data_IF_267289439605
#
_entry.id   IF_267289439605
#
_cell.length_a   1.000
_cell.length_b   1.000
_cell.length_c   1.000
_cell.angle_alpha   90.00
_cell.angle_beta   90.00
_cell.angle_gamma   90.00
#
_symmetry.space_group_name_H-M   'P 1'
#
loop_
_entity.id
_entity.type
_entity.pdbx_description
1 polymer ?
#
# COMPACT_ATOMS: atom_id res chain seq x y z
N UNK A 1 -18.13 -24.38 8.00
CA UNK A 1 -17.34 -23.59 8.78
C UNK A 1 -16.47 -23.10 7.94
N UNK A 2 -16.31 -22.12 7.54
CA UNK A 2 -14.92 -21.27 6.93
C UNK A 2 -13.77 -21.68 8.32
N UNK A 3 -12.95 -22.03 7.68
CA UNK A 3 -11.74 -21.83 8.62
C UNK A 3 -10.94 -20.68 8.28
N UNK A 4 -11.41 -19.77 9.08
CA UNK A 4 -10.44 -18.42 8.93
C UNK A 4 -9.50 -18.52 10.28
N UNK A 5 -7.95 -18.53 10.20
CA UNK A 5 -6.95 -18.51 11.24
C UNK A 5 -6.48 -17.26 11.37
N UNK A 6 -6.03 -16.57 12.59
CA UNK A 6 -5.41 -15.05 12.88
C UNK A 6 -4.15 -15.61 12.24
N UNK A 7 -3.35 -14.55 11.14
CA UNK A 7 -2.52 -14.51 11.31
C UNK A 7 -1.92 -12.74 12.10
N UNK A 8 -1.00 -12.95 12.53
CA UNK A 8 -0.61 -11.94 13.51
C UNK A 8 -0.85 -10.40 13.26
N UNK A 9 -1.26 -9.61 13.70
CA UNK A 9 -2.16 -7.90 13.86
C UNK A 9 -2.99 -7.91 12.77
N UNK A 10 -3.89 -9.08 13.00
CA UNK A 10 -5.61 -8.73 12.35
C UNK A 10 -5.68 -9.06 10.86
N UNK A 11 -4.33 -9.90 10.37
CA UNK A 11 -4.28 -10.38 9.08
C UNK A 11 -4.91 -11.79 8.97
N UNK A 12 -5.61 -12.43 8.38
CA UNK A 12 -6.51 -13.19 8.17
C UNK A 12 -6.31 -14.23 7.40
N UNK A 13 -5.70 -15.25 7.25
CA UNK A 13 -5.98 -15.90 6.36
C UNK A 13 -7.17 -16.66 6.08
N UNK A 14 -8.11 -17.30 5.14
CA UNK A 14 -9.13 -17.41 4.59
C UNK A 14 -8.65 -18.79 3.47
N UNK A 15 -9.10 -20.32 4.56
CA UNK A 15 -8.46 -21.58 3.88
C UNK A 15 -9.27 -21.86 2.75
N UNK A 16 -10.48 -20.80 2.48
CA UNK A 16 -11.57 -21.79 1.54
C UNK A 16 -11.23 -20.82 0.09
N UNK A 17 -11.18 -19.89 0.25
CA UNK A 17 -10.30 -18.42 -0.96
C UNK A 17 -8.95 -18.89 -0.97
N UNK A 18 -8.42 -19.15 -0.21
CA UNK A 18 -6.93 -19.12 -0.50
C UNK A 18 -5.94 -17.66 0.00
N UNK A 19 -6.88 -16.52 0.56
CA UNK A 19 -6.81 -15.45 0.45
C UNK A 19 -5.86 -14.91 1.84
N UNK A 20 -5.19 -13.77 2.08
CA UNK A 20 -5.00 -12.89 3.22
C UNK A 20 -5.88 -11.92 2.46
N UNK A 21 -6.19 -11.42 3.92
CA UNK A 21 -6.77 -10.56 4.30
C UNK A 21 -6.79 -9.47 5.42
N UNK A 22 -6.93 -7.95 5.60
CA UNK A 22 -6.60 -7.41 6.58
C UNK A 22 -7.46 -6.26 6.66
N UNK A 23 -8.76 -5.73 7.55
CA UNK A 23 -9.22 -4.24 7.77
C UNK A 23 -8.28 -2.75 7.79
N UNK A 24 -8.00 -1.81 7.20
CA UNK A 24 -7.55 -0.89 7.16
C UNK A 24 -8.39 0.49 6.98
N UNK A 25 -7.81 1.30 7.25
CA UNK A 25 -8.35 2.93 7.40
C UNK A 25 -7.40 4.40 6.31
N UNK A 26 -6.19 3.28 5.99
CA UNK A 26 -5.12 4.30 5.09
C UNK A 26 -5.20 3.88 3.61
N UNK A 27 -6.20 3.30 3.38
CA UNK A 27 -6.08 3.03 1.63
C UNK A 27 -6.05 1.07 1.87
N UNK A 28 -6.05 0.77 0.72
CA UNK A 28 -5.62 -1.03 0.59
C UNK A 28 -4.75 -1.36 -0.26
N UNK A 29 -3.86 -2.42 0.07
CA UNK A 29 -2.63 -2.84 -0.35
C UNK A 29 -2.99 -4.03 -0.76
N UNK A 30 -3.31 -3.88 -2.22
CA UNK A 30 -3.34 -5.47 -3.34
C UNK A 30 -2.25 -6.25 -3.51
N UNK A 31 -1.70 -7.64 -2.54
CA UNK A 31 -0.56 -8.03 -2.56
C UNK A 31 -0.53 -9.37 -3.57
N UNK A 32 0.42 -9.13 -4.77
CA UNK A 32 0.71 -10.58 -5.72
C UNK A 32 1.69 -10.82 -5.47
N UNK A 33 1.55 -12.22 -5.34
CA UNK A 33 3.08 -13.48 -4.86
C UNK A 33 3.38 -13.60 -6.35
N UNK A 34 4.55 -14.45 -6.12
CA UNK A 34 5.39 -15.00 -7.69
C UNK A 34 4.78 -16.28 -7.98
N UNK A 35 5.30 -16.68 -9.09
CA UNK A 35 5.49 -17.53 -9.74
C UNK A 35 5.52 -18.82 -8.53
N UNK A 36 4.92 -20.58 -8.70
CA UNK A 36 4.81 -20.90 -7.54
C UNK A 36 5.23 -21.16 -6.09
N UNK A 37 4.02 -19.87 -5.90
CA UNK A 37 3.96 -18.86 -4.48
C UNK A 37 2.30 -19.38 -4.47
N UNK A 38 2.13 -19.00 -3.32
CA UNK A 38 0.68 -18.20 -3.04
C UNK A 38 0.70 -16.95 -1.64
N UNK A 39 -0.43 -16.82 -1.60
CA UNK A 39 -0.79 -15.71 -0.31
C UNK A 39 -0.02 -15.29 0.84
N UNK A 40 0.48 -16.85 1.46
CA UNK A 40 1.24 -16.84 2.65
C UNK A 40 2.88 -16.06 2.85
N UNK A 41 3.47 -16.83 1.10
CA UNK A 41 4.68 -15.66 1.28
C UNK A 41 4.22 -14.36 1.23
N UNK A 42 3.39 -13.78 1.44
CA UNK A 42 3.35 -12.23 1.65
C UNK A 42 2.81 -11.73 3.23
N UNK A 43 2.73 -13.16 4.09
CA UNK A 43 2.17 -12.63 5.46
C UNK A 43 2.98 -11.23 6.08
N UNK A 44 4.12 -11.77 5.76
CA UNK A 44 5.35 -10.63 6.34
C UNK A 44 5.27 -9.11 6.32
N UNK A 45 5.45 -9.01 5.05
CA UNK A 45 4.78 -8.04 4.19
C UNK A 45 3.82 -7.26 4.39
N UNK A 46 2.57 -8.34 4.90
CA UNK A 46 1.27 -7.81 4.81
C UNK A 46 0.86 -7.38 6.44
N UNK A 47 1.46 -8.09 7.37
CA UNK A 47 1.50 -7.63 8.40
C UNK A 47 2.23 -6.41 8.92
N UNK A 48 3.14 -6.02 8.54
CA UNK A 48 3.53 -4.64 8.46
C UNK A 48 3.31 -3.82 7.75
N UNK A 49 2.16 -3.48 6.66
CA UNK A 49 1.23 -2.87 6.08
C UNK A 49 0.14 -3.00 6.62
N UNK A 50 -0.12 -3.62 7.83
CA UNK A 50 -1.50 -4.01 8.42
C UNK A 50 -0.91 -3.27 9.80
N UNK A 51 0.13 -3.26 10.43
CA UNK A 51 0.31 -2.04 11.65
C UNK A 51 0.45 -0.77 11.11
N UNK A 52 0.45 -0.61 9.82
CA UNK A 52 0.54 0.86 9.18
C UNK A 52 -0.67 1.35 9.19
N UNK A 53 -1.73 0.53 9.74
CA UNK A 53 -3.17 0.40 9.47
C UNK A 53 -3.61 0.73 8.14
N UNK A 54 -3.14 0.01 7.24
CA UNK A 54 -3.37 -0.36 5.43
C UNK A 54 -4.31 -1.60 5.69
N UNK A 55 -5.71 -1.62 4.62
CA UNK A 55 -6.92 -3.02 3.82
C UNK A 55 -5.58 -3.66 3.36
N UNK A 56 -5.50 -5.02 3.70
CA UNK A 56 -4.47 -6.15 3.19
C UNK A 56 -5.51 -7.02 2.29
N UNK A 57 -5.51 -7.29 0.95
CA UNK A 57 -6.10 -7.65 0.11
C UNK A 57 -4.45 -9.00 -0.62
N UNK A 58 -4.56 -10.01 -0.42
CA UNK A 58 -4.07 -10.93 -0.96
C UNK A 58 -4.64 -12.09 -1.63
N UNK A 59 -4.54 -12.03 -2.97
CA UNK A 59 -5.56 -12.76 -3.79
C UNK A 59 -4.54 -14.00 -3.85
N UNK A 60 -5.37 -15.12 -3.91
CA UNK A 60 -4.94 -16.60 -4.36
C UNK A 60 -4.50 -16.35 -5.85
N UNK A 61 -3.69 -16.43 -6.56
CA UNK A 61 -3.50 -16.05 -8.23
C UNK A 61 -4.03 -17.48 -9.28
N UNK A 62 -5.13 -17.24 -10.27
CA UNK A 62 -5.55 -18.20 -10.56
C UNK A 62 -4.48 -19.04 -10.89
N UNK A 63 -4.65 -20.66 -10.87
CA UNK A 63 -3.99 -21.59 -11.32
C UNK A 63 -2.57 -21.49 -10.17
N UNK A 64 -2.85 -21.10 -9.10
CA UNK A 64 -1.40 -21.18 -8.41
C UNK A 64 -2.41 -21.84 -6.87
N UNK A 65 -1.64 -22.72 -6.28
CA UNK A 65 -2.35 -23.47 -5.02
C UNK A 65 -1.93 -25.06 -4.32
N UNK A 66 -2.34 -25.29 -3.39
CA UNK A 66 -1.39 -26.66 -2.93
C UNK A 66 -1.53 -27.77 -3.72
N UNK A 67 -0.39 -28.37 -4.55
CA UNK A 67 -0.62 -29.33 -5.19
C UNK A 67 -0.39 -29.37 -6.71
N UNK A 68 -0.26 -27.82 -7.10
CA UNK A 68 0.23 -28.04 -9.11
C UNK A 68 1.84 -27.60 -9.17
N UNK A 69 1.99 -28.50 -10.10
CA UNK A 69 3.44 -28.12 -10.77
C UNK A 69 3.56 -27.13 -11.67
N UNK A 70 2.10 -27.06 -12.12
CA UNK A 70 2.19 -26.09 -13.58
C UNK A 70 1.17 -25.24 -13.06
N UNK A 71 1.08 -23.71 -14.03
CA UNK A 71 0.13 -22.63 -14.14
C UNK A 71 -0.82 -23.59 -14.59
N UNK A 72 -2.58 -23.56 -14.22
CA UNK A 72 -3.69 -23.89 -15.10
C UNK A 72 -4.42 -22.87 -15.84
N UNK A 73 -3.68 -21.65 -15.19
CA UNK A 73 -4.18 -20.24 -15.37
C UNK A 73 -3.06 -19.46 -16.90
N UNK A 74 -4.43 -18.68 -17.64
CA UNK A 74 -3.21 -18.11 -18.95
C UNK A 74 -3.22 -16.63 -18.26
N UNK A 75 -2.15 -16.00 -19.08
CA UNK A 75 -1.78 -14.06 -18.78
C UNK A 75 -2.72 -13.63 -18.99
N UNK A 76 -3.75 -13.79 -19.73
CA UNK A 76 -5.08 -13.07 -19.42
C UNK A 76 -6.25 -12.81 -18.28
N UNK A 77 -5.97 -14.27 -17.96
CA UNK A 77 -6.65 -14.73 -16.66
C UNK A 77 -5.88 -14.12 -15.53
N UNK A 78 -4.69 -13.87 -15.46
CA UNK A 78 -4.36 -13.34 -13.96
C UNK A 78 -4.50 -11.95 -14.33
N UNK A 79 -4.32 -11.23 -15.43
CA UNK A 79 -4.80 -9.41 -15.67
C UNK A 79 -5.91 -9.56 -15.07
N UNK A 80 -6.73 -10.57 -15.48
CA UNK A 80 -8.15 -10.31 -15.59
C UNK A 80 -8.33 -10.07 -13.96
N UNK A 81 -8.39 -11.12 -13.35
CA UNK A 81 -8.16 -11.39 -11.63
C UNK A 81 -7.50 -10.13 -10.97
N UNK A 82 -6.53 -9.90 -11.54
CA UNK A 82 -5.63 -8.38 -10.92
C UNK A 82 -6.57 -7.12 -11.11
N UNK A 83 -7.61 -6.81 -12.49
CA UNK A 83 -8.50 -6.48 -12.31
C UNK A 83 -9.65 -6.11 -11.68
N UNK A 84 -10.28 -7.28 -11.52
CA UNK A 84 -11.34 -7.34 -10.50
C UNK A 84 -11.07 -6.88 -9.30
N UNK A 85 -9.78 -7.45 -8.56
CA UNK A 85 -9.28 -6.98 -7.34
C UNK A 85 -8.96 -5.10 -7.19
N UNK A 86 -8.67 -4.72 -8.31
CA UNK A 86 -8.84 -3.36 -8.08
C UNK A 86 -9.71 -2.68 -8.04
N UNK A 87 -10.71 -3.30 -8.82
CA UNK A 87 -12.09 -2.55 -9.24
C UNK A 87 -13.21 -2.17 -7.94
N UNK A 88 -12.52 -3.86 -7.19
CA UNK A 88 -13.55 -3.87 -5.62
C UNK A 88 -13.27 -3.47 -4.99
N UNK A 89 -11.95 -2.71 -4.80
CA UNK A 89 -11.08 -1.99 -3.96
C UNK A 89 -11.61 -0.47 -3.83
N UNK A 90 -11.40 -0.21 -5.22
CA UNK A 90 -11.65 1.40 -5.72
C UNK A 90 -13.38 1.75 -5.22
N UNK A 91 -14.17 0.64 -5.42
CA UNK A 91 -15.43 0.98 -4.98
C UNK A 91 -15.66 1.15 -3.27
N UNK A 92 -14.78 0.86 -2.99
CA UNK A 92 -14.72 0.96 -1.87
C UNK A 92 -14.31 2.80 -1.55
N UNK A 93 -14.13 3.33 -1.96
CA UNK A 93 -13.66 5.01 -2.13
C UNK A 93 -12.22 5.29 -1.30
N UNK A 94 -11.39 4.07 -1.43
CA UNK A 94 -9.74 3.66 -0.61
C UNK A 94 -8.71 4.26 -1.76
N UNK A 95 -8.25 4.57 -1.16
CA UNK A 95 -6.52 4.82 -1.71
C UNK A 95 -6.02 3.39 -2.06
N UNK A 96 -5.73 2.98 -3.38
CA UNK A 96 -5.69 1.50 -3.91
C UNK A 96 -4.25 1.33 -4.16
N UNK A 97 -3.38 0.67 -3.74
CA UNK A 97 -2.05 0.04 -3.53
C UNK A 97 -2.01 -1.32 -4.15
N UNK A 98 -1.23 -1.29 -5.67
CA UNK A 98 -1.09 -2.91 -6.43
C UNK A 98 0.74 -2.88 -5.77
N UNK A 99 0.66 -4.13 -4.56
CA UNK A 99 2.51 -4.19 -4.86
C UNK A 99 2.16 -5.66 -5.04
N UNK A 100 3.48 -5.81 -6.33
CA UNK A 100 3.84 -7.55 -6.55
C UNK A 100 5.39 -8.12 -6.38
N UNK A 101 5.44 -9.43 -6.33
CA UNK A 101 6.65 -9.52 -6.30
C UNK A 101 7.41 -10.42 -7.34
N UNK A 102 8.24 -10.81 -8.27
CA UNK A 102 8.57 -11.53 -8.66
C UNK A 102 7.77 -11.44 -10.30
N UNK A 103 7.07 -12.46 -10.46
CA UNK A 103 5.99 -12.74 -11.43
C UNK A 103 4.40 -11.72 -10.97
N UNK A 104 4.68 -11.48 -9.43
CA UNK A 104 3.47 -10.63 -9.17
C UNK A 104 3.86 -9.02 -9.36
N UNK A 105 5.41 -9.07 -9.39
CA UNK A 105 5.74 -7.52 -9.86
C UNK A 105 5.55 -7.24 -11.06
N UNK A 106 5.61 -8.10 -11.49
CA UNK A 106 5.36 -7.72 -13.58
C UNK A 106 3.65 -7.33 -13.54
N UNK A 107 2.76 -8.38 -13.23
CA UNK A 107 1.74 -7.83 -12.52
C UNK A 107 1.35 -6.27 -12.01
N UNK A 108 2.01 -6.36 -11.32
CA UNK A 108 1.55 -4.60 -10.36
C UNK A 108 2.15 -3.40 -11.90
N UNK A 109 3.16 -3.83 -11.83
CA UNK A 109 3.38 -2.75 -13.33
C UNK A 109 2.48 -2.65 -14.10
N UNK A 110 2.06 -3.68 -15.01
CA UNK A 110 0.56 -4.06 -15.65
C UNK A 110 -0.48 -3.35 -15.20
N UNK A 111 -0.30 -3.38 -13.98
CA UNK A 111 -1.56 -2.83 -13.24
C UNK A 111 -2.26 -1.55 -13.24
N UNK A 112 -1.04 -0.48 -13.76
CA UNK A 112 -0.52 0.73 -13.80
C UNK A 112 -1.51 1.00 -15.03
N UNK A 113 -1.42 0.17 -16.39
CA UNK A 113 -2.09 0.49 -17.38
C UNK A 113 -3.32 -0.52 -17.78
N UNK A 114 -3.79 -1.10 -16.62
CA UNK A 114 -5.24 -1.25 -16.76
C UNK A 114 -6.52 -0.32 -16.29
N UNK A 115 -7.34 -0.36 -16.78
CA UNK A 115 -8.79 -0.08 -16.86
C UNK A 115 -8.86 0.68 -15.19
N UNK A 116 -9.10 1.88 -15.08
CA UNK A 116 -9.44 2.47 -13.67
C UNK A 116 -7.99 1.80 -13.05
N UNK A 117 -7.04 2.52 -13.10
CA UNK A 117 -5.65 2.07 -12.49
C UNK A 117 -5.51 2.33 -11.02
N UNK A 118 -4.80 1.43 -9.95
CA UNK A 118 -4.64 1.60 -8.68
C UNK A 118 -4.11 2.87 -8.97
N UNK A 119 -4.10 3.78 -7.04
CA UNK A 119 -3.61 5.12 -7.11
C UNK A 119 -1.99 4.93 -6.85
N UNK A 120 -1.60 3.58 -6.80
CA UNK A 120 -0.23 3.65 -6.83
C UNK A 120 0.31 2.57 -6.86
N UNK A 121 1.83 1.54 -7.87
CA UNK A 121 2.35 0.51 -7.68
C UNK A 121 3.67 0.31 -7.40
N UNK A 122 3.92 -0.94 -6.70
CA UNK A 122 5.06 -1.34 -6.68
C UNK A 122 5.77 -2.80 -6.79
N UNK A 123 6.25 -2.77 -7.54
CA UNK A 123 6.96 -4.11 -7.48
C UNK A 123 8.59 -4.29 -7.48
N UNK A 124 8.30 -5.45 -6.54
CA UNK A 124 9.83 -5.99 -5.82
C UNK A 124 9.84 -7.27 -7.13
N UNK A 125 11.64 -6.98 -7.49
CA UNK A 125 12.27 -7.97 -8.29
C UNK A 125 11.27 -8.28 -8.98
N UNK A 126 11.28 -7.08 -9.94
CA UNK A 126 9.69 -7.38 -11.12
C UNK A 126 10.22 -8.27 -12.28
N UNK A 127 9.83 -9.15 -12.83
CA UNK A 127 11.06 -10.21 -13.73
C UNK A 127 10.36 -9.67 -15.24
N UNK A 128 11.25 -9.11 -15.76
CA UNK A 128 11.18 -8.39 -17.33
C UNK A 128 11.74 -8.94 -17.96
N UNK A 129 13.14 -9.26 -17.93
CA UNK A 129 13.85 -10.07 -19.01
C UNK A 129 14.14 -11.96 -18.99
N UNK A 130 13.18 -12.52 -18.46
CA UNK A 130 13.59 -13.86 -18.39
C UNK A 130 13.68 -14.32 -19.93
N UNK A 131 14.54 -15.57 -19.47
CA UNK A 131 14.93 -16.57 -20.83
C UNK A 131 13.49 -16.98 -21.15
N UNK A 132 13.63 -17.58 -22.63
CA UNK A 132 12.85 -18.51 -23.37
C UNK A 132 13.26 -19.45 -23.27
N UNK A 133 12.94 -20.33 -21.70
CA UNK A 133 12.92 -21.74 -21.70
C UNK A 133 11.23 -22.38 -21.86
N UNK A 134 11.51 -23.51 -22.01
CA UNK A 134 10.00 -24.21 -22.09
C UNK A 134 9.45 -24.72 -21.44
N UNK A 135 8.98 -23.85 -19.76
CA UNK A 135 8.64 -24.03 -19.10
C UNK A 135 7.21 -23.03 -19.07
N UNK A 136 6.21 -24.26 -18.15
CA UNK A 136 4.72 -23.09 -18.27
C UNK A 136 4.44 -21.98 -17.50
N UNK A 137 5.49 -21.82 -16.62
CA UNK A 137 5.68 -20.72 -15.95
C UNK A 137 6.15 -19.32 -16.63
N UNK A 138 7.44 -20.06 -17.44
CA UNK A 138 8.15 -19.08 -18.05
C UNK A 138 7.26 -18.60 -19.24
N UNK A 139 6.13 -18.88 -20.03
CA UNK A 139 5.55 -19.07 -21.10
C UNK A 139 4.64 -17.88 -19.97
N UNK A 140 3.97 -18.48 -19.42
CA UNK A 140 2.68 -17.41 -18.52
C UNK A 140 3.57 -16.07 -18.56
N UNK A 141 4.53 -16.14 -17.90
CA UNK A 141 6.05 -14.53 -17.89
C UNK A 141 5.90 -13.89 -18.69
N UNK A 142 6.31 -14.83 -20.25
CA UNK A 142 6.87 -14.24 -20.95
C UNK A 142 5.47 -13.14 -21.81
N UNK A 143 4.21 -13.97 -21.86
CA UNK A 143 3.13 -13.67 -22.40
C UNK A 143 2.74 -11.95 -21.69
N UNK A 144 3.06 -12.08 -20.27
CA UNK A 144 2.75 -11.31 -19.29
C UNK A 144 3.95 -9.44 -19.65
N UNK A 145 5.09 -10.76 -19.67
CA UNK A 145 6.08 -9.40 -20.38
C UNK A 145 5.58 -8.90 -21.28
N UNK A 146 5.59 -9.29 -22.47
CA UNK A 146 5.04 -9.06 -23.68
C UNK A 146 4.30 -8.14 -23.89
N UNK A 147 3.43 -7.80 -22.89
CA UNK A 147 2.08 -7.39 -22.91
C UNK A 147 2.69 -6.15 -22.54
N UNK A 148 2.86 -6.14 -21.07
CA UNK A 148 3.76 -5.38 -20.52
C UNK A 148 4.45 -3.65 -21.19
N UNK A 149 5.68 -4.46 -21.89
CA UNK A 149 7.08 -4.11 -22.67
C UNK A 149 6.51 -3.08 -23.32
N UNK A 150 5.22 -3.45 -24.42
CA UNK A 150 4.44 -2.92 -25.24
C UNK A 150 4.23 -1.92 -24.62
N UNK A 151 3.72 -1.82 -23.15
CA UNK A 151 2.87 -0.68 -23.07
C UNK A 151 3.56 0.13 -21.62
N UNK A 152 4.77 0.07 -21.49
CA UNK A 152 5.72 0.57 -20.11
C UNK A 152 5.42 1.91 -19.75
N UNK A 153 5.68 2.65 -21.28
CA UNK A 153 5.63 4.19 -21.26
C UNK A 153 4.17 4.48 -21.22
N UNK A 154 3.38 4.03 -21.15
CA UNK A 154 2.03 4.64 -20.65
C UNK A 154 1.55 4.42 -19.14
N UNK A 155 2.40 3.75 -18.16
CA UNK A 155 2.16 3.75 -16.75
C UNK A 155 2.39 5.42 -16.64
N UNK A 156 1.27 6.07 -15.75
CA UNK A 156 1.76 7.26 -15.22
C UNK A 156 1.04 7.50 -13.90
N UNK A 157 0.90 6.92 -13.54
CA UNK A 157 1.04 5.76 -12.11
C UNK A 157 2.00 6.60 -10.86
N UNK A 158 2.39 6.87 -9.90
CA UNK A 158 3.39 6.92 -8.98
C UNK A 158 3.31 5.63 -8.78
N UNK A 159 4.79 5.15 -9.09
CA UNK A 159 5.59 4.31 -9.28
C UNK A 159 6.81 3.80 -8.42
N UNK A 160 7.35 2.70 -7.41
CA UNK A 160 8.38 2.20 -6.58
C UNK A 160 8.82 1.12 -7.04
N UNK A 161 10.09 0.98 -7.18
CA UNK A 161 10.55 -0.25 -7.92
C UNK A 161 11.62 -0.67 -6.49
N UNK A 162 11.41 -2.17 -6.04
CA UNK A 162 12.64 -2.79 -5.18
C UNK A 162 13.09 -4.08 -5.82
N UNK A 163 14.46 -3.54 -5.59
CA UNK A 163 15.62 -4.98 -6.34
C UNK A 163 16.24 -4.85 -5.08
N UNK A 164 16.76 -6.39 -5.16
CA UNK A 164 18.14 -6.72 -4.39
C UNK A 164 19.26 -7.08 -5.41
N UNK A 165 20.12 -6.27 -5.09
CA UNK A 165 21.30 -6.36 -6.17
C UNK A 165 22.03 -7.98 -5.71
N UNK A 166 21.75 -8.90 -5.22
CA UNK A 166 21.95 -10.24 -5.13
C UNK A 166 21.02 -10.70 -5.60
N UNK A 167 20.01 -10.68 -6.16
CA UNK A 167 18.82 -11.50 -6.55
C UNK A 167 19.74 -12.62 -7.74
N UNK A 168 19.94 -13.36 -7.97
CA UNK A 168 20.17 -14.41 -8.59
C UNK A 168 18.97 -14.95 -9.57
N UNK A 169 17.98 -14.72 -9.08
CA UNK A 169 16.56 -15.40 -10.01
C UNK A 169 15.83 -14.34 -11.22
N UNK A 170 15.92 -12.92 -10.27
CA UNK A 170 15.94 -12.22 -11.29
C UNK A 170 16.53 -10.95 -11.54
N UNK A 171 17.38 -10.95 -12.13
CA UNK A 171 18.05 -9.77 -12.76
C UNK A 171 17.92 -8.89 -12.21
N UNK A 172 19.48 -7.81 -11.80
CA UNK A 172 19.03 -6.40 -11.55
C UNK A 172 18.75 -5.33 -12.44
N UNK A 173 19.08 -6.01 -13.23
CA UNK A 173 18.88 -5.13 -14.87
C UNK A 173 17.29 -4.81 -15.09
N UNK A 174 16.34 -6.09 -14.17
CA UNK A 174 15.03 -5.72 -14.71
C UNK A 174 14.31 -4.47 -13.85
N UNK A 175 14.99 -4.23 -12.88
CA UNK A 175 14.77 -3.51 -11.87
C UNK A 175 15.22 -1.58 -12.91
N UNK A 176 16.33 -1.76 -13.73
CA UNK A 176 16.80 -0.71 -14.56
C UNK A 176 15.41 -0.55 -16.01
N UNK A 177 15.24 -1.88 -16.21
CA UNK A 177 14.48 -1.56 -17.20
C UNK A 177 13.41 -0.65 -16.86
N UNK A 178 12.70 -1.31 -16.03
CA UNK A 178 11.60 -0.94 -15.39
C UNK A 178 11.50 0.72 -14.66
N UNK A 179 12.71 1.33 -14.06
CA UNK A 179 12.73 2.89 -14.45
C UNK A 179 12.95 3.78 -15.51
N UNK A 180 13.66 2.98 -16.67
CA UNK A 180 13.81 3.55 -17.78
C UNK A 180 12.81 3.80 -18.44
N UNK A 181 11.80 2.57 -18.57
CA UNK A 181 10.58 2.57 -19.71
C UNK A 181 9.15 2.86 -19.15
N UNK A 182 9.33 2.71 -17.93
CA UNK A 182 8.34 3.66 -17.40
C UNK A 182 7.66 4.92 -17.36
N UNK A 183 6.67 5.42 -18.03
CA UNK A 183 5.97 6.52 -18.20
C UNK A 183 6.06 7.44 -17.17
N UNK A 184 5.87 7.28 -15.93
CA UNK A 184 5.70 7.94 -14.53
C UNK A 184 6.73 9.33 -13.99
N UNK A 185 6.37 10.19 -13.69
CA UNK A 185 6.85 11.06 -13.33
C UNK A 185 7.30 10.86 -11.65
N UNK A 186 6.45 9.98 -10.90
CA UNK A 186 6.79 10.09 -9.92
C UNK A 186 7.29 8.52 -9.86
N UNK A 187 8.31 8.32 -10.10
CA UNK A 187 9.03 7.21 -9.68
C UNK A 187 10.42 6.96 -9.10
N UNK A 188 10.39 5.83 -8.55
CA UNK A 188 11.85 5.85 -7.45
C UNK A 188 12.07 3.93 -7.60
N UNK A 189 13.32 4.18 -7.20
CA UNK A 189 13.98 2.90 -7.34
C UNK A 189 14.73 2.99 -6.06
N UNK A 190 14.51 1.60 -5.39
CA UNK A 190 15.47 1.41 -3.92
C UNK A 190 15.76 0.32 -3.76
N UNK A 191 17.27 -0.01 -3.74
CA UNK A 191 18.06 -1.44 -3.84
C UNK A 191 18.36 -1.77 -2.65
N UNK A 192 18.35 -3.03 -2.16
CA UNK A 192 18.80 -3.85 -0.91
C UNK A 192 19.88 -4.81 -1.60
N UNK A 193 20.65 -5.67 0.01
CA UNK A 193 21.85 -6.26 -0.35
C UNK A 193 21.65 -7.26 0.41
N UNK A 194 21.50 -8.88 0.57
CA UNK A 194 21.79 -9.92 1.00
C UNK A 194 20.44 -10.53 1.37
N UNK A 195 19.32 -10.18 0.81
CA UNK A 195 18.07 -10.63 0.83
C UNK A 195 17.93 -11.83 -0.44
N UNK A 196 18.65 -11.39 -1.81
CA UNK A 196 18.23 -12.08 -2.92
C UNK A 196 16.63 -11.56 -3.38
N UNK A 197 16.24 -12.98 -4.08
CA UNK A 197 15.09 -13.28 -4.46
C UNK A 197 14.24 -12.75 -3.45
N UNK A 198 14.42 -13.36 -1.94
CA UNK A 198 13.59 -13.62 -1.42
C UNK A 198 12.71 -12.29 -0.47
N UNK A 199 13.17 -11.06 -1.49
CA UNK A 199 13.16 -9.42 -0.13
C UNK A 199 12.00 -9.35 0.74
N UNK A 200 10.74 -9.62 -0.09
CA UNK A 200 9.82 -9.37 0.99
C UNK A 200 9.06 -10.47 1.65
N UNK A 201 9.86 -11.69 2.04
CA UNK A 201 9.75 -12.54 3.17
C UNK A 201 11.04 -12.50 3.89
N UNK A 202 12.49 -11.68 3.98
CA UNK A 202 13.14 -11.43 4.44
C UNK A 202 12.56 -10.26 5.88
N UNK A 203 14.35 -9.77 6.58
CA UNK A 203 14.39 -9.11 7.45
C UNK A 203 13.91 -7.54 7.13
N UNK A 204 13.61 -7.35 5.78
CA UNK A 204 12.91 -5.86 5.14
C UNK A 204 11.91 -5.85 4.86
N UNK A 205 11.15 -6.55 5.28
CA UNK A 205 9.48 -6.57 5.24
C UNK A 205 9.05 -5.09 6.03
N UNK A 206 9.64 -4.81 7.18
CA UNK A 206 9.15 -3.75 8.21
C UNK A 206 9.81 -2.34 7.26
N UNK A 207 11.07 -2.31 6.37
CA UNK A 207 11.66 -1.60 6.15
C UNK A 207 10.98 -1.33 4.70
N UNK A 208 10.87 -1.90 3.86
CA UNK A 208 9.78 -1.90 2.58
C UNK A 208 8.04 -1.54 3.08
N UNK A 209 7.56 -2.12 4.20
CA UNK A 209 6.19 -1.22 4.20
C UNK A 209 6.66 0.25 5.14
N UNK A 210 7.49 0.72 5.57
CA UNK A 210 8.06 1.83 5.80
C UNK A 210 8.08 2.91 4.56
N UNK A 211 8.93 2.23 3.77
CA UNK A 211 9.46 2.54 2.17
C UNK A 211 8.42 2.99 1.23
N UNK A 212 7.28 2.43 1.11
CA UNK A 212 6.16 2.21 0.66
C UNK A 212 4.96 3.65 1.41
N UNK A 213 5.05 3.63 2.55
CA UNK A 213 4.00 4.38 3.55
C UNK A 213 4.97 6.29 2.74
N UNK A 214 6.60 5.74 2.78
CA UNK A 214 7.45 7.07 3.11
C UNK A 214 7.36 7.55 1.20
N UNK A 215 7.50 7.08 0.37
CA UNK A 215 6.82 7.27 -0.86
C UNK A 215 5.45 7.50 -1.05
N UNK A 216 4.15 7.05 -0.34
CA UNK A 216 3.02 7.52 -0.36
C UNK A 216 2.93 9.14 0.29
N UNK A 217 3.72 9.28 1.01
CA UNK A 217 3.88 10.34 2.07
C UNK A 217 4.20 11.57 0.99
N UNK A 218 5.24 11.54 0.23
CA UNK A 218 5.96 12.40 -0.94
C UNK A 218 5.38 12.65 -1.85
N UNK A 219 4.10 11.96 -2.25
CA UNK A 219 3.26 12.51 -3.14
C UNK A 219 2.20 13.57 -2.69
N UNK A 220 2.19 14.03 -1.52
CA UNK A 220 1.73 14.40 -0.74
C UNK A 220 1.72 15.71 -0.17
N UNK A 221 1.28 16.98 -0.95
CA UNK A 221 1.82 18.24 -0.27
C UNK A 221 1.55 18.73 1.21
N UNK A 222 1.97 18.91 1.46
CA UNK A 222 2.65 20.35 2.61
C UNK A 222 1.97 21.38 2.90
N UNK A 223 0.55 21.99 3.30
CA UNK A 223 -0.34 22.82 3.13
C UNK A 223 -0.66 23.47 5.17
N UNK A 224 -0.28 24.84 4.89
CA UNK A 224 -0.89 25.17 6.12
C UNK A 224 -1.73 25.46 6.59
N UNK A 225 -2.31 25.08 7.77
CA UNK A 225 -3.90 25.43 8.81
C UNK A 225 -3.74 25.77 9.50
N UNK A 226 -4.37 26.84 9.65
CA UNK A 226 -4.88 27.45 10.88
C UNK A 226 -5.92 26.72 11.74
N UNK A 227 -5.79 26.55 12.81
CA UNK A 227 -6.78 26.14 14.14
C UNK A 227 -7.64 26.69 15.10
N UNK A 228 -8.35 27.44 15.41
CA UNK A 228 -8.65 28.01 16.34
C UNK A 228 -9.82 27.45 17.19
N UNK A 229 -9.54 27.55 18.96
CA UNK A 229 -10.19 27.20 19.92
C UNK A 229 -10.99 28.39 20.70
N UNK A 230 -12.00 28.24 20.85
CA UNK A 230 -12.72 29.45 21.81
C UNK A 230 -13.14 28.88 23.09
N UNK A 231 -12.64 29.68 23.88
CA UNK A 231 -12.72 29.24 25.42
C UNK A 231 -11.99 29.81 26.83
N UNK A 232 -12.11 29.45 27.81
CA UNK A 232 -11.44 30.01 28.90
C UNK A 232 -10.90 28.47 29.09
N UNK A 233 -8.93 28.20 29.17
CA UNK A 233 -8.66 26.92 29.26
C UNK A 233 -7.34 27.49 29.76
N UNK A 234 -5.90 26.75 30.45
CA UNK A 234 -5.15 27.29 30.87
C UNK A 234 -3.91 26.46 29.60
N UNK A 235 -4.04 25.50 29.07
CA UNK A 235 -3.47 24.93 27.73
C UNK A 235 -4.24 24.09 27.02
N UNK A 236 -4.48 24.27 25.60
CA UNK A 236 -4.47 23.42 24.86
C UNK A 236 -4.35 23.11 23.54
N UNK A 237 -4.22 21.59 23.19
CA UNK A 237 -3.46 21.28 22.25
C UNK A 237 -3.95 20.10 21.26
N UNK A 238 -3.49 20.21 20.09
CA UNK A 238 -4.30 18.87 19.30
C UNK A 238 -3.67 17.98 19.07
N UNK A 239 -4.24 16.83 19.09
CA UNK A 239 -4.16 15.60 18.78
C UNK A 239 -5.48 14.60 17.82
N UNK A 240 -4.65 13.95 16.82
CA UNK A 240 -5.19 13.23 16.20
C UNK A 240 -4.22 12.23 15.09
N UNK A 241 -4.69 11.60 14.15
CA UNK A 241 -3.52 10.23 13.27
C UNK A 241 -2.65 11.28 12.83
N UNK A 242 -2.16 12.47 12.57
CA UNK A 242 -1.08 12.99 11.86
C UNK A 242 0.01 13.20 13.41
N UNK A 243 -0.10 13.03 14.23
CA UNK A 243 0.77 12.79 15.54
C UNK A 243 0.54 11.90 16.03
N UNK A 244 0.23 10.50 16.26
CA UNK A 244 -0.26 9.15 16.63
C UNK A 244 -0.95 9.84 17.72
N UNK A 245 -1.64 10.51 17.67
CA UNK A 245 -2.79 11.05 18.89
C UNK A 245 -1.89 11.32 20.18
N UNK A 246 -0.55 12.23 20.25
CA UNK A 246 0.13 13.09 20.85
C UNK A 246 -0.02 14.09 20.97
N UNK A 247 -0.66 14.68 22.24
CA UNK A 247 -1.29 16.25 22.46
C UNK A 247 0.32 17.11 22.32
N UNK A 248 1.33 16.86 21.21
CA UNK A 248 2.85 17.80 20.72
C UNK A 248 2.28 19.13 20.44
N UNK A 249 1.56 19.12 19.60
CA UNK A 249 0.82 20.38 19.31
C UNK A 249 -0.01 21.45 19.68
N UNK A 250 0.39 22.24 20.34
CA UNK A 250 -0.11 23.32 21.74
C UNK A 250 -0.59 24.61 20.48
N UNK A 251 -1.45 25.18 21.01
CA UNK A 251 -2.49 26.25 20.91
C UNK A 251 -1.70 27.36 21.51
N UNK A 252 -1.29 28.52 20.59
CA UNK A 252 -0.87 29.53 21.58
C UNK A 252 -2.12 30.59 22.26
N UNK A 253 -2.19 31.02 23.18
CA UNK A 253 -3.42 32.14 23.51
C UNK A 253 -3.03 33.19 23.06
N UNK A 254 -4.26 33.89 22.21
CA UNK A 254 -4.44 35.05 22.16
C UNK A 254 -5.48 35.60 22.19
N UNK A 255 -5.77 36.81 23.04
CA UNK A 255 -6.62 37.17 23.90
C UNK A 255 -7.81 36.73 24.10
N UNK A 256 -9.03 36.16 23.74
CA UNK A 256 -10.21 35.31 24.13
C UNK A 256 -10.16 33.85 23.15
N UNK A 257 -9.11 33.46 22.89
CA UNK A 257 -9.25 32.32 21.62
C UNK A 257 -7.70 31.76 21.50
N UNK A 258 -7.51 30.89 21.05
CA UNK A 258 -6.18 29.49 20.84
C UNK A 258 -6.07 29.44 19.46
N UNK A 259 -5.07 29.89 18.71
CA UNK A 259 -4.25 29.79 17.64
C UNK A 259 -3.42 28.44 17.52
N UNK A 260 -3.20 27.61 16.70
CA UNK A 260 -2.42 27.04 16.13
C UNK A 260 -2.44 26.85 14.64
N UNK A 261 -1.12 27.62 14.81
CA UNK A 261 -0.61 27.49 13.24
C UNK A 261 0.42 26.42 12.55
N UNK A 262 0.13 25.06 11.45
CA UNK A 262 0.97 24.37 11.63
C UNK A 262 1.09 24.17 10.00
N UNK A 263 2.03 22.74 9.57
CA UNK A 263 1.77 22.14 8.00
C UNK A 263 1.18 20.99 8.14
N UNK A 264 0.45 20.45 7.61
CA UNK A 264 -0.19 18.68 7.71
C UNK A 264 -0.19 18.50 6.30
N UNK A 265 0.24 17.46 5.57
CA UNK A 265 0.34 16.57 4.42
C UNK A 265 -1.33 16.81 3.94
N UNK A 266 -1.78 16.73 2.78
CA UNK A 266 -2.93 17.27 2.17
C UNK A 266 -3.80 16.26 2.39
N UNK A 267 -4.75 15.82 2.80
CA UNK A 267 -5.63 14.97 3.02
C UNK A 267 -6.43 14.86 4.16
N UNK A 268 -7.15 13.85 4.59
CA UNK A 268 -8.64 13.76 5.58
C UNK A 268 -8.08 13.39 7.14
N UNK A 269 -8.08 13.79 8.22
CA UNK A 269 -7.65 13.15 9.48
C UNK A 269 -8.66 13.53 10.94
N UNK A 270 -9.48 12.20 11.39
CA UNK A 270 -9.34 12.30 12.65
C UNK A 270 -8.42 12.93 14.05
N UNK A 271 -8.89 14.00 14.37
CA UNK A 271 -8.77 14.37 15.74
C UNK A 271 -9.26 15.07 16.69
N UNK A 272 -8.88 15.83 18.27
CA UNK A 272 -9.81 15.81 18.63
C UNK A 272 -9.08 17.13 19.75
N UNK A 273 -9.00 17.98 19.97
CA UNK A 273 -8.54 19.15 20.92
C UNK A 273 -8.69 18.38 22.16
N UNK A 274 -7.05 18.82 23.03
CA UNK A 274 -7.19 18.51 24.78
C UNK A 274 -6.85 20.16 25.42
N UNK A 275 -7.61 19.76 26.33
CA UNK A 275 -7.86 21.36 26.91
C UNK A 275 -7.24 20.91 28.02
N UNK A 276 -6.89 21.16 29.10
CA UNK A 276 -6.16 21.38 30.07
C UNK A 276 -6.67 19.91 30.55
N UNK A 277 -6.29 18.89 29.77
CA UNK A 277 -5.99 17.19 29.67
C UNK A 277 -7.21 16.53 29.36
N UNK A 278 -8.22 17.58 29.15
CA UNK A 278 -9.46 16.80 28.58
C UNK A 278 -9.82 16.78 27.17
N UNK A 279 -10.07 15.61 26.89
CA UNK A 279 -10.36 14.74 25.16
C UNK A 279 -11.61 15.65 24.67
N UNK A 280 -11.82 16.77 24.16
CA UNK A 280 -13.36 16.95 23.21
C UNK A 280 -12.89 17.38 21.64
N UNK A 281 -14.54 16.69 21.15
CA UNK A 281 -14.35 17.80 20.25
C UNK A 281 -14.57 18.99 19.55
N UNK A 282 -13.48 19.14 18.60
CA UNK A 282 -13.93 20.58 18.22
C UNK A 282 -15.30 20.76 17.98
N UNK A 283 -16.22 21.75 18.31
CA UNK A 283 -17.53 22.37 18.14
C UNK A 283 -17.58 22.95 16.94
N UNK A 284 -16.48 23.28 16.10
CA UNK A 284 -16.77 23.82 14.89
C UNK A 284 -16.06 22.74 13.45
N UNK A 285 -16.27 21.41 14.13
CA UNK A 285 -15.92 20.94 13.03
C UNK A 285 -16.75 19.76 12.64
N UNK A 286 -16.75 19.43 11.56
CA UNK A 286 -17.75 18.14 11.05
C UNK A 286 -17.03 17.11 11.83
N UNK A 287 -17.70 15.46 12.18
CA UNK A 287 -17.37 14.71 12.98
C UNK A 287 -16.87 13.34 11.57
N UNK A 288 -16.16 12.87 12.12
CA UNK A 288 -15.59 10.86 11.78
C UNK A 288 -16.18 9.66 12.98
N UNK A 289 -16.77 9.28 12.79
CA UNK A 289 -16.58 7.95 13.35
C UNK A 289 -15.84 7.02 12.52
N UNK A 290 -15.16 6.01 14.11
CA UNK A 290 -14.31 4.88 13.84
C UNK A 290 -15.26 4.09 13.41
N UNK A 291 -14.93 2.61 12.92
CA UNK A 291 -15.65 1.25 13.18
C UNK A 291 -16.19 0.97 14.38
N UNK A 292 -15.75 1.25 15.76
CA UNK A 292 -15.66 1.01 16.68
C UNK A 292 -17.13 1.71 17.10
N UNK A 293 -17.59 3.00 16.72
CA UNK A 293 -18.69 3.93 17.28
C UNK A 293 -17.71 5.07 17.37
N UNK A 294 -16.66 5.21 18.08
CA UNK A 294 -15.92 6.28 18.33
C UNK A 294 -15.70 7.74 17.51
N UNK A 295 -16.58 8.98 18.37
CA UNK A 295 -16.65 10.10 17.39
C UNK A 295 -15.25 10.98 17.99
N UNK A 296 -14.59 11.24 16.38
CA UNK A 296 -13.42 12.29 16.50
C UNK A 296 -14.10 13.51 15.53
N UNK A 297 -13.47 14.21 15.57
CA UNK A 297 -13.22 15.82 14.84
C UNK A 297 -12.55 15.71 13.57
N UNK A 298 -12.73 16.20 12.27
CA UNK A 298 -12.72 15.44 11.13
C UNK A 298 -12.11 16.74 10.53
N UNK A 299 -10.72 16.72 10.31
CA UNK A 299 -9.91 18.00 9.66
C UNK A 299 -9.79 17.73 8.11
N UNK A 300 -10.09 18.49 7.05
CA UNK A 300 -9.73 18.39 5.79
C UNK A 300 -8.87 19.45 5.57
N UNK A 301 -7.34 18.68 4.86
CA UNK A 301 -6.18 20.16 4.19
C UNK A 301 -6.51 19.62 2.74
N UNK A 302 -7.44 20.52 2.00
CA UNK A 302 -7.07 20.14 0.33
C UNK A 302 -5.79 20.98 -0.07
#
# INVERSE_FOLDING_TARGET
MQKTYNTQENVKFDEDQGWLTAPGKRGTVILLHGSHASPINNELLATELAKLQYGIVSPLLKGHGLGGEYPTATSQELITQVQQCIEDVNKQENFCIVVGSSMGGTLALLAGVLDNPPDMIVSISGALSCRDIDHPWIRVLNELKTHLMSKMSEIQIPTLIFHDIDDNSVPYEDAQIAMRHCGSEQKKCILFSGSGHSLMFSNYAKQIALDIENFRNSLRKKKKITLEFFGEASEVYLAGEFNNWQPTLQFEKQNDRFVLQTRLLTGTYPYKIVVDGRWILDPKAATISTPNGEKNSRLVVD
#
